data_IF_544434486880
#
_entry.id   IF_544434486880
#
_cell.length_a   1.000
_cell.length_b   1.000
_cell.length_c   1.000
_cell.angle_alpha   90.00
_cell.angle_beta   90.00
_cell.angle_gamma   90.00
#
_symmetry.space_group_name_H-M   'P 1'
#
loop_
_entity.id
_entity.type
_entity.pdbx_description
1 polymer ?
#
# COMPACT_ATOMS: atom_id res chain seq x y z
N UNK A 1 24.11 7.55 8.98
CA UNK A 1 24.23 7.38 7.44
C UNK A 1 22.59 7.55 6.95
N UNK A 2 22.18 8.13 5.91
CA UNK A 2 20.76 8.28 5.15
C UNK A 2 21.05 7.27 4.36
N UNK A 3 19.59 6.55 4.03
CA UNK A 3 19.27 5.78 3.34
C UNK A 3 18.79 6.77 2.07
N UNK A 4 19.27 5.97 0.97
CA UNK A 4 18.79 6.55 -0.86
C UNK A 4 17.92 5.65 -0.65
N UNK A 5 16.94 6.37 -1.35
CA UNK A 5 15.85 5.34 -2.06
C UNK A 5 15.62 6.02 -3.77
N UNK A 6 15.51 5.12 -4.31
CA UNK A 6 15.57 5.45 -5.95
C UNK A 6 14.76 5.10 -6.44
N UNK A 7 13.96 5.72 -7.70
CA UNK A 7 12.75 5.39 -8.43
C UNK A 7 12.72 3.66 -9.05
N UNK A 8 14.10 3.34 -9.42
CA UNK A 8 14.86 2.25 -9.60
C UNK A 8 14.01 1.13 -8.47
N UNK A 9 14.02 1.01 -7.17
CA UNK A 9 13.88 0.46 -6.12
C UNK A 9 12.45 -0.06 -6.12
N UNK A 10 11.68 1.51 -5.94
CA UNK A 10 10.23 1.35 -5.76
C UNK A 10 9.61 0.89 -7.20
N UNK A 11 9.94 1.11 -8.74
CA UNK A 11 9.71 -0.05 -9.30
C UNK A 11 9.41 -1.31 -9.03
N UNK A 12 10.97 -1.59 -8.81
CA UNK A 12 10.62 -3.16 -8.52
C UNK A 12 10.27 -3.63 -7.30
N UNK A 13 9.89 -2.85 -6.46
CA UNK A 13 9.23 -3.25 -4.83
C UNK A 13 7.84 -3.19 -5.30
N UNK A 14 7.38 -2.34 -5.93
CA UNK A 14 5.91 -2.39 -6.29
C UNK A 14 5.90 -3.72 -7.40
N UNK A 15 6.25 -3.71 -8.48
CA UNK A 15 6.06 -5.32 -9.12
C UNK A 15 6.33 -6.37 -8.38
N UNK A 16 7.42 -6.50 -7.51
CA UNK A 16 7.50 -7.84 -6.82
C UNK A 16 6.38 -8.33 -6.04
N UNK A 17 6.03 -6.90 -5.32
CA UNK A 17 5.02 -6.76 -3.79
C UNK A 17 3.58 -7.62 -4.58
N UNK A 18 3.23 -6.54 -5.93
CA UNK A 18 1.74 -6.93 -6.36
C UNK A 18 1.69 -8.25 -7.21
N UNK A 19 3.01 -8.90 -7.45
CA UNK A 19 2.97 -10.29 -8.03
C UNK A 19 2.61 -11.22 -7.18
N UNK A 20 3.16 -11.26 -5.59
CA UNK A 20 3.00 -11.83 -4.68
C UNK A 20 1.42 -11.68 -4.07
N UNK A 21 0.58 -10.35 -4.42
CA UNK A 21 -0.60 -10.28 -3.69
C UNK A 21 -1.62 -10.85 -4.82
N UNK A 22 -1.28 -10.67 -6.19
CA UNK A 22 -2.05 -11.17 -6.80
C UNK A 22 -2.41 -12.84 -6.90
N UNK A 23 -0.96 -13.44 -6.42
CA UNK A 23 -1.31 -14.84 -5.53
C UNK A 23 -1.87 -15.08 -4.51
N UNK A 24 -2.01 -14.42 -3.78
CA UNK A 24 -2.50 -14.68 -2.39
C UNK A 24 -3.94 -14.65 -2.21
N UNK A 25 -4.33 -15.60 -1.60
CA UNK A 25 -5.85 -16.24 -1.50
C UNK A 25 -6.48 -15.42 -0.83
N UNK A 26 -6.17 -14.89 -0.30
CA UNK A 26 -6.80 -13.33 0.80
C UNK A 26 -7.37 -12.31 -0.21
N UNK A 27 -5.78 -11.73 -0.19
CA UNK A 27 -5.95 -10.66 -1.34
C UNK A 27 -6.03 -10.71 -3.00
N UNK A 28 -5.64 -11.70 -3.05
CA UNK A 28 -6.02 -11.57 -4.57
C UNK A 28 -7.20 -11.31 -5.38
N UNK A 29 -8.06 -11.80 -4.58
CA UNK A 29 -9.64 -12.37 -5.56
C UNK A 29 -10.13 -10.58 -5.19
N UNK A 30 -9.94 -9.95 -3.61
CA UNK A 30 -10.49 -8.57 -3.59
C UNK A 30 -9.62 -7.36 -4.69
N UNK A 31 -8.28 -7.81 -4.60
CA UNK A 31 -7.89 -6.73 -5.55
C UNK A 31 -8.32 -7.38 -7.30
N UNK A 32 -8.09 -8.42 -7.56
CA UNK A 32 -8.99 -8.81 -9.04
C UNK A 32 -9.83 -7.90 -9.32
N UNK A 33 -11.04 -8.54 -8.03
CA UNK A 33 -12.68 -7.57 -8.53
C UNK A 33 -12.51 -5.96 -8.68
N UNK A 34 -11.74 -5.37 -8.21
CA UNK A 34 -11.20 -3.82 -7.92
C UNK A 34 -10.76 -3.43 -9.25
N UNK A 35 -9.62 -4.24 -9.52
CA UNK A 35 -8.43 -3.95 -10.77
C UNK A 35 -9.16 -4.63 -11.88
N UNK A 36 -9.35 -5.41 -12.02
CA UNK A 36 -9.61 -6.36 -13.36
C UNK A 36 -8.50 -6.22 -14.53
N UNK A 37 -8.56 -6.07 -15.47
CA UNK A 37 -7.92 -5.47 -16.40
C UNK A 37 -6.96 -4.36 -16.70
N UNK A 38 -7.03 -3.63 -15.73
CA UNK A 38 -6.62 -2.26 -15.02
C UNK A 38 -5.42 -2.43 -14.70
N UNK A 39 -4.57 -3.47 -14.61
CA UNK A 39 -3.55 -3.92 -13.46
C UNK A 39 -1.75 -3.05 -14.14
N UNK A 40 -1.90 -2.81 -14.99
CA UNK A 40 -0.56 -1.68 -15.44
C UNK A 40 -0.94 -0.62 -15.34
N UNK A 41 -1.89 -0.24 -15.08
CA UNK A 41 -2.49 1.48 -15.50
C UNK A 41 -2.17 1.35 -13.32
N UNK A 42 -2.37 0.38 -12.95
CA UNK A 42 -2.89 0.94 -11.34
C UNK A 42 -1.13 0.55 -10.66
N UNK A 43 -0.42 -0.45 -11.64
CA UNK A 43 1.04 -0.71 -10.91
C UNK A 43 1.41 1.19 -11.01
N UNK A 44 1.40 1.54 -12.20
CA UNK A 44 2.29 2.60 -12.67
C UNK A 44 1.66 3.49 -11.74
N UNK A 45 0.20 3.82 -11.36
CA UNK A 45 -0.26 4.67 -10.31
C UNK A 45 0.20 4.74 -8.51
N UNK A 46 0.73 3.35 -8.77
CA UNK A 46 1.75 2.95 -7.21
C UNK A 46 2.59 3.11 -7.05
N UNK A 47 3.35 3.29 -8.14
CA UNK A 47 4.78 3.65 -8.15
C UNK A 47 4.95 5.46 -7.99
N UNK A 48 3.93 6.05 -8.88
CA UNK A 48 3.87 7.47 -8.40
C UNK A 48 3.19 7.40 -7.24
N UNK A 49 2.60 6.98 -6.36
CA UNK A 49 2.07 6.79 -5.12
C UNK A 49 3.43 6.73 -3.95
N UNK A 50 4.21 5.72 -4.05
CA UNK A 50 5.57 5.60 -3.30
C UNK A 50 6.69 6.58 -3.50
N UNK A 51 6.88 7.55 -5.03
CA UNK A 51 7.46 7.90 -5.06
C UNK A 51 7.32 9.31 -4.20
N UNK A 52 5.55 9.42 -4.22
CA UNK A 52 5.61 10.67 -3.32
C UNK A 52 6.07 10.82 -1.60
N UNK A 53 5.25 9.54 -1.53
CA UNK A 53 5.96 9.15 -0.12
C UNK A 53 7.12 8.84 0.09
N UNK A 54 8.43 8.56 -0.75
CA UNK A 54 9.19 7.98 -0.01
C UNK A 54 10.07 9.33 -0.80
N UNK A 55 9.57 9.92 -1.72
CA UNK A 55 10.81 10.57 -2.31
C UNK A 55 10.37 12.80 -2.46
N UNK A 56 9.26 12.38 -1.85
CA UNK A 56 8.70 14.13 -1.54
C UNK A 56 8.15 14.30 -3.44
N UNK A 57 7.76 13.31 -4.18
CA UNK A 57 8.09 13.66 -5.59
C UNK A 57 6.83 14.43 -5.83
N UNK A 58 5.83 14.79 -5.41
CA UNK A 58 4.30 15.38 -5.81
C UNK A 58 3.80 14.30 -7.09
N UNK A 59 4.06 13.34 -7.59
CA UNK A 59 3.50 12.49 -8.32
C UNK A 59 2.37 11.96 -8.17
N UNK A 60 1.83 12.22 -7.00
CA UNK A 60 0.29 11.65 -6.39
C UNK A 60 -0.45 12.55 -5.86
N UNK A 61 -1.60 12.47 -6.69
CA UNK A 61 -2.93 13.05 -6.17
C UNK A 61 -3.60 12.82 -6.05
N UNK A 62 -4.00 11.06 -5.71
CA UNK A 62 -5.08 10.40 -5.74
C UNK A 62 -5.37 10.67 -3.77
N UNK A 63 -6.48 10.07 -3.65
CA UNK A 63 -6.71 9.66 -2.46
C UNK A 63 -7.28 8.35 -1.77
N UNK A 64 -6.42 7.58 -1.38
CA UNK A 64 -6.49 6.62 -0.95
C UNK A 64 -7.29 5.95 0.26
N UNK A 65 -7.39 6.97 0.39
CA UNK A 65 -8.70 6.52 1.87
C UNK A 65 -10.14 6.28 0.96
N UNK A 66 -10.46 7.25 0.03
CA UNK A 66 -11.67 7.21 -0.84
C UNK A 66 -11.38 5.62 -1.53
N UNK A 67 -10.15 5.54 -2.30
CA UNK A 67 -10.13 4.45 -3.31
C UNK A 67 -10.30 2.94 -2.16
N UNK A 68 -10.02 2.73 -0.80
CA UNK A 68 -10.51 2.01 -0.09
C UNK A 68 -11.96 1.39 0.27
N UNK A 69 -12.41 2.68 0.78
CA UNK A 69 -13.90 2.69 0.74
C UNK A 69 -14.65 2.25 -0.14
N UNK A 70 -14.34 2.44 -1.63
CA UNK A 70 -15.10 1.40 -2.58
C UNK A 70 -14.74 -0.09 -2.68
N UNK A 71 -13.56 -0.83 -2.11
CA UNK A 71 -13.32 -1.80 -2.49
C UNK A 71 -14.46 -3.06 -1.38
N UNK A 72 -15.12 -3.61 -1.99
CA UNK A 72 -16.29 -4.83 -1.19
C UNK A 72 -14.92 -6.11 -0.91
N UNK A 73 -15.69 -6.52 0.43
CA UNK A 73 -15.10 -7.36 0.62
C UNK A 73 -13.63 -6.96 1.69
N UNK A 74 -12.77 -5.64 1.83
CA UNK A 74 -12.00 -5.40 2.46
C UNK A 74 -12.38 -5.88 4.05
N UNK A 75 -11.36 -6.32 4.66
CA UNK A 75 -11.40 -6.71 6.28
C UNK A 75 -9.94 -6.09 7.03
N UNK A 76 -9.87 -6.18 8.03
CA UNK A 76 -9.05 -5.70 8.82
C UNK A 76 -7.80 -6.54 8.73
N UNK A 77 -8.18 -7.95 8.83
CA UNK A 77 -6.89 -9.00 8.43
C UNK A 77 -6.40 -8.93 7.38
N UNK A 78 -7.18 -8.24 6.21
CA UNK A 78 -6.33 -8.18 5.23
C UNK A 78 -5.16 -7.13 5.21
N UNK A 79 -5.45 -6.24 5.99
CA UNK A 79 -4.60 -4.79 6.02
C UNK A 79 -3.34 -6.10 6.59
N UNK A 80 -3.45 -6.69 7.76
CA UNK A 80 -2.32 -7.78 8.27
C UNK A 80 -1.32 -8.45 7.25
N UNK A 81 -2.11 -9.37 6.60
CA UNK A 81 -1.54 -9.86 5.34
C UNK A 81 -1.32 -9.12 4.09
N UNK A 82 -1.60 -7.98 4.04
CA UNK A 82 -1.04 -6.86 3.03
C UNK A 82 0.82 -6.38 3.27
N UNK A 83 0.84 -6.11 4.99
CA UNK A 83 1.70 -5.64 5.36
C UNK A 83 3.23 -7.15 5.34
N UNK A 84 2.25 -8.00 5.82
CA UNK A 84 3.52 -9.02 5.59
C UNK A 84 3.96 -9.48 4.55
N UNK A 85 3.09 -9.29 3.44
CA UNK A 85 3.71 -9.56 2.12
C UNK A 85 4.68 -8.35 2.09
N UNK A 86 4.33 -7.23 2.24
CA UNK A 86 5.05 -6.25 1.79
C UNK A 86 6.49 -6.23 2.81
N UNK A 87 6.50 -6.86 3.97
CA UNK A 87 7.68 -6.91 4.39
C UNK A 87 8.63 -7.66 4.30
N UNK A 88 7.83 -8.98 3.88
CA UNK A 88 8.49 -10.07 2.84
C UNK A 88 9.37 -9.17 1.86
N UNK A 89 8.59 -8.46 0.76
CA UNK A 89 9.26 -8.27 -0.54
C UNK A 89 10.31 -7.25 -0.09
N UNK A 90 10.25 -6.24 0.90
CA UNK A 90 11.12 -5.52 1.39
C UNK A 90 12.21 -5.99 1.56
N UNK A 91 12.72 -6.85 2.15
CA UNK A 91 13.62 -7.95 2.70
C UNK A 91 14.52 -8.81 1.81
N UNK A 92 13.35 -8.91 0.77
CA UNK A 92 13.98 -9.72 -0.53
C UNK A 92 14.71 -9.21 -1.42
N UNK A 93 14.38 -7.77 -1.10
CA UNK A 93 14.92 -6.94 -2.54
C UNK A 93 15.77 -6.04 -1.80
N UNK A 94 16.10 -5.84 -0.46
CA UNK A 94 16.87 -4.39 -0.09
C UNK A 94 17.49 -4.84 1.25
N UNK A 95 18.61 -4.34 1.35
CA UNK A 95 19.48 -4.44 2.62
C UNK A 95 18.38 -3.79 3.66
N UNK A 96 18.71 -4.41 5.34
CA UNK A 96 17.72 -4.20 6.12
C UNK A 96 17.86 -2.63 6.11
N UNK A 97 18.52 -1.79 6.05
CA UNK A 97 18.39 -0.19 6.20
C UNK A 97 16.66 0.59 5.30
N UNK A 98 17.37 -0.14 4.07
CA UNK A 98 16.34 0.24 2.82
C UNK A 98 15.17 -0.06 2.59
N UNK A 99 14.68 -1.55 3.44
CA UNK A 99 14.00 -2.64 4.01
C UNK A 99 13.13 -1.59 4.92
N UNK A 100 13.97 -1.50 6.06
CA UNK A 100 12.88 -1.11 7.04
C UNK A 100 12.19 0.55 7.04
N UNK A 101 12.88 1.27 6.06
CA UNK A 101 12.50 2.43 5.68
C UNK A 101 10.94 2.42 4.71
N UNK A 102 11.02 1.29 3.73
CA UNK A 102 9.90 1.13 3.12
C UNK A 102 8.88 1.00 4.23
N UNK A 103 9.07 -0.03 5.10
CA UNK A 103 8.21 -0.88 6.25
C UNK A 103 7.60 -0.47 6.90
N UNK A 104 8.25 0.87 7.54
CA UNK A 104 7.87 1.99 8.64
C UNK A 104 6.98 2.86 7.65
N UNK A 105 6.88 3.24 6.92
CA UNK A 105 5.75 3.98 5.79
C UNK A 105 4.71 3.06 5.66
N UNK A 106 5.00 2.34 5.21
CA UNK A 106 4.13 1.36 5.25
C UNK A 106 3.01 0.88 6.28
N UNK A 107 3.63 0.60 7.26
CA UNK A 107 2.91 0.49 8.69
C UNK A 107 1.98 1.57 9.24
N UNK A 108 2.68 2.50 8.69
CA UNK A 108 1.91 4.00 8.76
C UNK A 108 0.64 4.53 8.11
N UNK A 109 1.08 4.02 6.88
CA UNK A 109 0.03 3.96 6.06
C UNK A 109 -1.50 2.98 6.29
N UNK A 110 -0.96 1.86 6.52
CA UNK A 110 -2.03 0.91 6.49
C UNK A 110 -2.79 0.90 7.73
N UNK A 111 -2.01 1.48 9.34
CA UNK A 111 -2.61 2.02 10.44
C UNK A 111 -3.62 3.27 9.84
N UNK A 112 -3.22 4.17 9.18
CA UNK A 112 -4.06 5.46 9.21
C UNK A 112 -5.56 4.78 8.34
N UNK A 113 -5.02 4.28 7.21
CA UNK A 113 -6.04 3.63 6.68
C UNK A 113 -6.95 2.41 7.34
N UNK A 114 -6.67 1.79 8.19
CA UNK A 114 -7.49 1.15 8.87
C UNK A 114 -8.40 1.70 10.13
N UNK A 115 -7.55 2.80 10.31
CA UNK A 115 -7.98 3.47 11.58
C UNK A 115 -9.38 4.36 10.85
N UNK A 116 -9.59 4.34 9.84
CA UNK A 116 -10.30 5.39 9.27
C UNK A 116 -11.64 4.40 8.50
N UNK A 117 -11.14 3.18 7.93
CA UNK A 117 -12.65 2.39 7.71
C UNK A 117 -12.95 1.58 8.62
N UNK A 118 -12.17 1.16 10.04
CA UNK A 118 -12.71 0.33 10.86
C UNK A 118 -12.54 0.53 12.23
N UNK A 119 -12.09 1.71 12.34
CA UNK A 119 -11.57 2.00 13.82
C UNK A 119 -11.90 3.04 14.51
N UNK A 120 -12.18 3.65 12.98
CA UNK A 120 -12.47 5.37 13.40
C UNK A 120 -13.87 5.68 14.18
N UNK A 121 -13.50 6.39 15.53
CA UNK A 121 -14.96 6.94 16.35
C UNK A 121 -15.95 7.01 15.33
N UNK A 122 -17.13 6.94 15.74
CA UNK A 122 -18.31 7.23 15.11
C UNK A 122 -18.31 8.96 15.33
N UNK A 123 -18.97 9.49 14.23
CA UNK A 123 -19.40 11.41 14.47
C UNK A 123 -19.87 11.47 15.45
N UNK A 124 -19.27 12.18 16.09
CA UNK A 124 -20.23 12.84 17.45
C UNK A 124 -20.73 13.74 16.85
N UNK A 125 -21.76 14.78 17.56
CA UNK A 125 -22.92 15.31 17.53
C UNK A 125 -22.64 16.26 16.49
N UNK A 126 -21.23 16.97 16.21
CA UNK A 126 -21.08 17.94 16.13
C UNK A 126 -20.64 17.69 14.33
N UNK A 127 -20.58 16.09 14.56
CA UNK A 127 -19.50 15.68 13.11
C UNK A 127 -21.19 14.58 12.59
N UNK A 128 -22.14 14.71 12.81
CA UNK A 128 -23.22 14.03 12.43
C UNK A 128 -23.96 14.88 11.72
#
# INVERSE_FOLDING_TARGET
MSVQITDAQIASLVDHFYARVRRDPSLGPVFQAAIGAEWDAHLEKLRRFWSAVMLRSGAYHGDPYSAHLRLPGLTPAMFDAWLALFEGSCRDLFPEATAQAFIERARRIARSLRMGLFERLPPGPSAA
#
